data_IF_649309012107
#
_entry.id   IF_649309012107
#
_cell.length_a   1.000
_cell.length_b   1.000
_cell.length_c   1.000
_cell.angle_alpha   90.00
_cell.angle_beta   90.00
_cell.angle_gamma   90.00
#
_symmetry.space_group_name_H-M   'P 1'
#
loop_
_entity.id
_entity.type
_entity.pdbx_description
1 polymer ?
#
# COMPACT_ATOMS: atom_id res chain seq x y z
N UNK A 1 -16.17 -3.65 8.65
CA UNK A 1 -16.91 -2.37 9.01
C UNK A 1 -18.12 -2.93 9.73
N UNK A 2 -18.73 -3.68 9.44
CA UNK A 2 -20.34 -4.43 10.63
C UNK A 2 -19.14 -4.76 11.60
N UNK A 3 -18.40 -5.40 11.38
CA UNK A 3 -17.37 -5.74 12.12
C UNK A 3 -16.64 -4.74 13.06
N UNK A 4 -16.96 -3.54 13.01
CA UNK A 4 -15.97 -2.44 13.39
C UNK A 4 -16.38 -2.66 14.89
N UNK A 5 -15.73 -2.02 15.31
CA UNK A 5 -15.75 -1.44 17.64
C UNK A 5 -16.99 -0.71 17.63
N UNK A 6 -16.60 0.66 16.90
CA UNK A 6 -16.49 1.85 16.90
C UNK A 6 -17.81 2.05 16.14
N UNK A 7 -18.22 1.39 14.94
CA UNK A 7 -19.14 2.17 14.25
C UNK A 7 -20.25 0.98 13.50
N UNK A 8 -19.50 -0.33 13.54
CA UNK A 8 -20.29 -1.68 13.05
C UNK A 8 -21.87 -1.60 13.61
N UNK A 9 -21.86 -1.68 14.79
CA UNK A 9 -23.07 -1.32 15.44
C UNK A 9 -24.10 -0.07 14.47
N UNK A 10 -23.48 0.63 14.09
CA UNK A 10 -24.63 1.79 13.70
C UNK A 10 -24.96 1.11 12.30
N UNK A 11 -24.19 0.51 11.05
CA UNK A 11 -24.66 -0.41 10.60
C UNK A 11 -25.93 -1.39 10.98
N UNK A 12 -25.14 -1.79 11.68
CA UNK A 12 -26.17 -3.14 12.15
C UNK A 12 -27.70 -2.56 12.13
N UNK A 13 -27.96 -1.64 13.26
CA UNK A 13 -29.03 -0.86 14.13
C UNK A 13 -29.38 -0.43 12.13
N UNK A 14 -29.36 0.64 11.81
CA UNK A 14 -29.35 1.17 10.18
C UNK A 14 -30.41 0.03 9.70
N UNK A 15 -29.62 -0.93 9.20
CA UNK A 15 -29.84 -2.24 8.77
C UNK A 15 -31.21 -3.06 8.89
N UNK A 16 -31.39 -3.26 10.40
CA UNK A 16 -32.39 -3.67 10.95
C UNK A 16 -33.61 -2.88 11.11
N UNK A 17 -33.57 -1.43 10.99
CA UNK A 17 -34.80 -0.40 10.78
C UNK A 17 -35.30 -0.41 9.14
N UNK A 18 -34.66 -0.73 8.12
CA UNK A 18 -35.07 -0.85 7.20
C UNK A 18 -35.71 -1.96 6.99
N UNK A 19 -34.89 -3.12 7.60
CA UNK A 19 -35.72 -4.57 7.62
C UNK A 19 -37.17 -4.61 8.32
N UNK A 20 -37.40 -3.90 8.88
CA UNK A 20 -38.53 -3.28 10.22
C UNK A 20 -39.80 -2.19 9.48
N UNK A 21 -39.13 -2.07 8.41
CA UNK A 21 -39.69 -0.73 7.61
C UNK A 21 -41.26 -1.32 6.96
N UNK A 22 -42.46 -0.96 6.88
CA UNK A 22 -43.92 -1.60 6.13
C UNK A 22 -43.43 -1.85 4.56
N UNK A 23 -42.71 -0.34 4.54
CA UNK A 23 -41.93 0.06 2.94
C UNK A 23 -40.84 -1.67 2.19
N UNK A 24 -41.34 -1.80 0.97
CA UNK A 24 -40.28 -3.22 0.40
C UNK A 24 -38.81 -1.99 0.04
N UNK A 25 -38.06 -1.98 0.80
CA UNK A 25 -36.51 -1.56 0.64
C UNK A 25 -35.85 -2.71 -0.38
N UNK A 26 -34.93 -2.87 -1.26
CA UNK A 26 -34.16 -3.23 -1.44
C UNK A 26 -32.75 -2.92 -1.25
N UNK A 27 -32.22 -4.14 -0.15
CA UNK A 27 -30.69 -3.86 0.54
C UNK A 27 -30.27 -4.79 -1.13
N UNK A 28 -28.61 -3.78 -1.35
CA UNK A 28 -27.64 -4.84 -1.71
C UNK A 28 -26.24 -4.66 -0.64
N UNK A 29 -25.31 -5.46 -0.44
CA UNK A 29 -24.86 -5.49 0.31
C UNK A 29 -22.94 -6.11 -0.21
N UNK A 30 -22.61 -5.46 -0.44
CA UNK A 30 -20.82 -5.85 -0.44
C UNK A 30 -19.60 -5.26 0.20
N UNK A 31 -19.31 -6.66 -0.11
CA UNK A 31 -17.54 -6.52 1.41
C UNK A 31 -16.93 -7.07 0.88
N UNK A 32 -15.36 -7.22 1.33
CA UNK A 32 -14.33 -7.77 0.92
C UNK A 32 -14.75 -9.62 1.60
N UNK A 33 -13.79 -10.11 1.65
CA UNK A 33 -14.13 -11.55 1.64
C UNK A 33 -14.63 -12.22 3.60
N UNK A 34 -15.37 -12.52 3.66
CA UNK A 34 -15.96 -12.88 5.20
C UNK A 34 -16.15 -14.30 5.30
N UNK A 35 -15.64 -14.50 6.13
CA UNK A 35 -15.74 -16.28 6.38
C UNK A 35 -17.49 -16.61 6.70
N UNK A 36 -18.11 -15.78 7.06
CA UNK A 36 -19.58 -15.72 7.38
C UNK A 36 -20.12 -15.51 7.04
N UNK A 37 -20.48 -15.09 5.38
CA UNK A 37 -21.13 -14.47 4.79
C UNK A 37 -22.36 -14.91 4.42
N UNK A 38 -22.96 -16.42 4.76
CA UNK A 38 -23.89 -17.19 4.95
C UNK A 38 -24.42 -16.42 6.04
N UNK A 39 -24.47 -16.50 7.12
CA UNK A 39 -25.16 -15.51 8.15
C UNK A 39 -25.69 -14.14 7.93
N UNK A 40 -24.91 -13.86 7.23
CA UNK A 40 -25.86 -12.33 6.58
C UNK A 40 -26.38 -11.92 5.51
N UNK A 41 -26.25 -13.15 4.91
CA UNK A 41 -27.54 -13.58 4.11
C UNK A 41 -28.57 -13.98 4.53
N UNK A 42 -28.53 -14.62 5.27
CA UNK A 42 -29.80 -15.11 5.95
C UNK A 42 -30.64 -14.05 6.73
N UNK A 43 -29.64 -13.16 7.53
CA UNK A 43 -29.82 -12.08 8.49
C UNK A 43 -30.66 -10.77 6.94
N UNK A 44 -30.09 -11.15 6.22
CA UNK A 44 -30.74 -9.66 5.15
C UNK A 44 -31.88 -10.10 4.08
N UNK A 45 -32.40 -11.91 4.36
CA UNK A 45 -32.75 -12.46 3.87
C UNK A 45 -32.68 -12.55 2.10
N UNK A 46 -31.15 -12.11 1.71
CA UNK A 46 -30.78 -12.52 0.50
C UNK A 46 -30.05 -13.21 -0.06
N UNK A 47 -30.01 -13.44 -1.56
CA UNK A 47 -29.00 -14.10 -2.06
C UNK A 47 -27.54 -13.84 -2.20
N UNK A 48 -26.35 -14.59 -1.87
CA UNK A 48 -25.17 -14.27 -1.73
C UNK A 48 -24.63 -14.85 -2.98
N UNK A 49 -23.67 -14.09 -3.23
CA UNK A 49 -22.21 -14.45 -4.34
C UNK A 49 -21.37 -13.75 -3.61
N UNK A 50 -20.60 -15.01 -4.39
CA UNK A 50 -18.76 -15.00 -3.70
C UNK A 50 -18.02 -14.88 -5.14
N UNK A 51 -16.90 -14.92 -5.12
CA UNK A 51 -16.67 -14.31 -6.41
C UNK A 51 -14.37 -13.94 -5.72
N UNK A 52 -14.13 -15.06 -6.21
CA UNK A 52 -12.23 -14.51 -6.00
C UNK A 52 -11.39 -14.29 -7.56
N UNK A 53 -12.44 -13.94 -8.45
CA UNK A 53 -12.16 -12.94 -9.71
C UNK A 53 -11.34 -11.68 -9.66
N UNK A 54 -9.77 -11.38 -9.94
CA UNK A 54 -9.47 -10.07 -10.31
C UNK A 54 -9.07 -9.81 -11.75
N UNK A 55 -9.40 -9.05 -12.36
CA UNK A 55 -8.72 -9.02 -13.71
C UNK A 55 -7.03 -8.60 -13.93
N UNK A 56 -6.51 -8.04 -12.59
CA UNK A 56 -5.11 -8.37 -12.65
C UNK A 56 -4.51 -9.43 -11.31
N UNK A 57 -4.17 -9.75 -11.89
CA UNK A 57 -3.09 -11.22 -10.47
C UNK A 57 -2.75 -10.54 -9.47
N UNK A 58 -2.53 -10.82 -8.73
CA UNK A 58 -2.09 -10.33 -7.39
C UNK A 58 -0.92 -11.58 -7.09
N UNK A 59 0.73 -10.79 -6.66
CA UNK A 59 1.59 -11.63 -6.02
C UNK A 59 2.06 -11.73 -5.24
N UNK A 60 2.07 -12.04 -4.33
CA UNK A 60 2.48 -11.83 -2.90
C UNK A 60 3.83 -12.62 -2.90
N UNK A 61 4.27 -11.32 -1.95
CA UNK A 61 5.63 -12.50 -1.40
C UNK A 61 5.93 -11.46 -0.03
N UNK A 62 7.14 -12.35 0.65
CA UNK A 62 7.71 -12.06 2.28
C UNK A 62 9.03 -11.59 1.65
N UNK A 63 9.45 -10.26 2.08
CA UNK A 63 10.70 -9.67 2.06
C UNK A 63 11.66 -9.64 3.54
N UNK A 64 12.25 -10.72 3.65
CA UNK A 64 13.55 -11.20 5.13
C UNK A 64 14.47 -11.21 4.82
N UNK A 65 15.45 -10.06 5.81
CA UNK A 65 16.68 -9.67 5.25
C UNK A 65 17.43 -10.04 4.16
N UNK A 66 16.41 -8.99 3.17
CA UNK A 66 16.74 -8.85 1.47
C UNK A 66 16.60 -10.10 0.66
N UNK A 67 16.03 -11.46 1.11
CA UNK A 67 15.02 -12.19 0.72
C UNK A 67 13.90 -12.23 0.21
N UNK A 68 13.70 -12.31 -0.96
CA UNK A 68 12.05 -12.59 -1.06
C UNK A 68 11.38 -14.08 -1.38
N UNK A 69 10.48 -14.21 -0.58
CA UNK A 69 10.00 -15.55 -0.82
C UNK A 69 8.71 -15.35 -1.29
N UNK A 70 8.00 -16.52 -1.88
CA UNK A 70 7.08 -16.60 -2.66
C UNK A 70 6.07 -16.67 -1.42
N UNK A 71 4.99 -15.63 -1.54
CA UNK A 71 3.75 -16.21 -0.04
C UNK A 71 2.30 -16.29 -1.36
N UNK A 72 1.64 -17.40 -1.58
CA UNK A 72 0.59 -17.51 -1.98
C UNK A 72 -0.74 -17.19 -1.27
N UNK A 73 -0.57 -16.93 0.25
CA UNK A 73 -1.10 -16.85 0.93
C UNK A 73 -1.05 -16.20 2.66
N UNK A 74 -1.84 -15.79 3.19
CA UNK A 74 -1.81 -14.89 5.01
C UNK A 74 -0.97 -16.18 5.61
N UNK A 75 -1.69 -17.27 5.22
CA UNK A 75 -1.21 -18.41 5.97
C UNK A 75 0.36 -18.85 6.05
N UNK A 76 0.86 -18.88 4.76
CA UNK A 76 1.73 -19.27 4.25
C UNK A 76 2.78 -17.93 5.08
N UNK A 77 2.45 -17.08 4.50
CA UNK A 77 3.03 -15.69 5.35
C UNK A 77 3.52 -15.89 6.66
N UNK A 78 2.21 -16.59 7.32
CA UNK A 78 2.11 -16.58 9.17
C UNK A 78 3.77 -17.82 8.98
N UNK A 79 3.60 -18.50 8.46
CA UNK A 79 4.51 -20.36 8.57
C UNK A 79 5.06 -19.83 8.53
N UNK A 80 5.71 -18.90 7.33
CA UNK A 80 7.26 -18.55 6.45
C UNK A 80 8.10 -17.61 7.63
N UNK A 81 7.28 -16.87 8.10
CA UNK A 81 7.62 -15.48 8.83
C UNK A 81 7.97 -16.19 10.50
N UNK A 82 6.91 -17.29 10.88
CA UNK A 82 7.32 -18.08 12.29
C UNK A 82 8.94 -19.05 11.92
N UNK A 83 8.71 -19.85 10.90
CA UNK A 83 9.66 -20.76 10.89
C UNK A 83 11.17 -20.02 10.97
N UNK A 84 11.54 -18.72 10.02
CA UNK A 84 12.37 -17.99 9.93
C UNK A 84 12.83 -17.48 11.17
N UNK A 85 12.20 -17.59 12.10
CA UNK A 85 12.36 -16.45 14.05
C UNK A 85 13.00 -17.57 14.61
N UNK A 86 12.42 -18.77 13.76
CA UNK A 86 13.31 -20.49 14.99
C UNK A 86 14.56 -20.68 14.89
N UNK A 87 15.28 -20.20 13.88
CA UNK A 87 16.90 -20.72 13.79
C UNK A 87 16.89 -21.74 13.84
N UNK A 88 16.11 -22.61 13.15
CA UNK A 88 16.52 -24.39 12.63
C UNK A 88 17.07 -24.32 11.39
N UNK A 89 18.45 -24.15 11.21
CA UNK A 89 18.91 -24.64 9.90
C UNK A 89 18.24 -25.43 8.63
N UNK A 90 17.83 -24.76 7.64
CA UNK A 90 16.82 -24.82 7.14
C UNK A 90 17.43 -24.51 5.39
N UNK A 91 18.66 -24.61 4.78
CA UNK A 91 18.84 -24.78 3.56
C UNK A 91 17.22 -25.15 2.81
N UNK A 92 16.95 -25.95 3.21
CA UNK A 92 16.09 -26.72 2.51
C UNK A 92 14.72 -26.58 1.82
N UNK A 93 13.75 -25.51 2.57
CA UNK A 93 12.35 -25.79 2.38
C UNK A 93 12.25 -24.62 1.81
N UNK A 94 12.54 -23.45 1.66
CA UNK A 94 12.18 -22.50 0.61
C UNK A 94 13.16 -21.66 0.03
N UNK A 95 13.63 -21.82 -0.95
CA UNK A 95 14.56 -21.29 -2.09
C UNK A 95 13.84 -19.44 -1.81
N UNK A 96 14.54 -18.64 -1.92
CA UNK A 96 14.31 -17.37 -2.27
C UNK A 96 14.36 -17.13 -3.78
N UNK A 97 13.13 -16.63 -4.19
CA UNK A 97 13.19 -16.59 -5.30
C UNK A 97 13.80 -15.36 -5.79
N UNK A 98 14.20 -14.48 -5.02
CA UNK A 98 15.16 -12.93 -5.47
C UNK A 98 15.68 -13.00 -4.05
N UNK A 99 16.79 -12.01 -4.22
CA UNK A 99 17.53 -11.16 -3.30
C UNK A 99 17.61 -9.62 -3.71
N UNK A 100 17.47 -8.73 -2.54
CA UNK A 100 18.11 -7.30 -3.08
C UNK A 100 19.30 -7.28 -2.69
N UNK A 101 20.10 -6.43 -3.29
CA UNK A 101 21.33 -6.77 -3.01
C UNK A 101 21.81 -5.28 -1.99
N UNK A 102 22.54 -5.99 -1.19
CA UNK A 102 23.09 -4.73 -0.12
C UNK A 102 23.25 -3.37 -0.83
N UNK A 103 23.03 -2.27 -0.05
CA UNK A 103 23.57 -1.13 -0.48
C UNK A 103 24.60 -0.83 0.22
N UNK A 104 25.44 -0.44 -1.12
CA UNK A 104 27.01 0.67 -0.20
C UNK A 104 27.06 2.08 0.76
N UNK A 105 25.58 2.47 0.70
CA UNK A 105 25.57 3.39 1.24
C UNK A 105 24.81 3.13 2.95
N UNK A 106 25.72 3.99 3.58
CA UNK A 106 25.89 3.34 5.13
C UNK A 106 24.30 3.87 5.44
N UNK A 107 23.71 5.07 5.45
CA UNK A 107 22.29 4.95 5.55
C UNK A 107 21.54 4.07 5.32
N UNK A 108 21.39 3.39 4.54
CA UNK A 108 20.97 2.09 4.07
C UNK A 108 21.38 0.92 4.32
N UNK A 109 21.96 0.51 5.42
CA UNK A 109 22.47 -0.63 5.90
C UNK A 109 21.55 -1.23 6.39
N UNK A 110 20.78 -0.99 6.76
CA UNK A 110 19.68 -1.35 7.73
C UNK A 110 18.36 -2.51 6.05
N UNK A 111 18.39 -3.35 6.36
CA UNK A 111 17.85 -4.62 5.71
C UNK A 111 16.54 -4.03 4.80
N UNK A 112 15.64 -3.56 6.07
CA UNK A 112 14.25 -3.37 5.98
C UNK A 112 14.39 -1.95 4.75
N UNK A 113 14.63 -1.17 5.57
CA UNK A 113 14.81 0.18 4.90
C UNK A 113 15.43 -0.23 3.47
N UNK A 114 16.43 -0.52 3.26
CA UNK A 114 17.53 -0.79 2.34
C UNK A 114 16.03 -1.52 0.85
N UNK A 115 15.68 -2.44 1.54
CA UNK A 115 14.10 -2.48 0.87
C UNK A 115 13.23 -2.05 0.12
N UNK A 116 12.79 -1.26 0.79
CA UNK A 116 11.81 -0.34 0.77
C UNK A 116 12.40 0.70 0.09
N UNK A 117 13.48 1.06 -0.23
CA UNK A 117 13.83 2.10 -1.14
C UNK A 117 14.17 1.28 -2.21
N UNK A 118 14.76 0.47 -2.05
CA UNK A 118 15.10 -0.52 -3.75
C UNK A 118 13.54 -1.00 -4.35
N UNK A 119 13.01 -1.68 -3.65
CA UNK A 119 11.88 -1.88 -4.70
C UNK A 119 10.81 -0.67 -5.27
N UNK A 120 11.18 0.18 -3.79
CA UNK A 120 10.34 1.20 -4.35
C UNK A 120 10.98 1.83 -6.04
N UNK A 121 12.57 2.43 -5.89
CA UNK A 121 12.90 3.02 -6.57
C UNK A 121 12.87 1.73 -8.20
N UNK A 122 13.24 0.46 -8.23
CA UNK A 122 13.12 -0.64 -9.23
C UNK A 122 11.86 -0.29 -9.62
N UNK A 123 10.65 -0.41 -9.10
CA UNK A 123 9.46 0.19 -9.70
C UNK A 123 9.00 1.30 -10.40
N UNK A 124 9.33 2.47 -9.62
CA UNK A 124 9.60 3.30 -10.37
C UNK A 124 9.87 3.91 -11.66
N UNK A 125 11.22 3.20 -11.75
CA UNK A 125 12.55 3.15 -12.54
C UNK A 125 11.92 2.61 -13.81
N UNK A 126 11.17 1.52 -13.48
CA UNK A 126 10.37 0.32 -14.25
C UNK A 126 9.09 1.13 -15.34
N UNK A 127 8.95 2.62 -14.91
CA UNK A 127 7.54 3.11 -15.16
C UNK A 127 6.00 3.05 -14.45
N UNK A 128 6.17 2.33 -13.56
CA UNK A 128 5.07 1.92 -12.76
C UNK A 128 5.27 2.93 -11.58
N UNK A 129 4.09 2.56 -11.02
CA UNK A 129 3.57 3.64 -9.70
C UNK A 129 3.88 2.87 -8.37
N UNK A 130 4.76 3.04 -7.72
CA UNK A 130 4.48 2.42 -6.20
C UNK A 130 3.61 2.92 -4.66
N UNK A 131 3.00 1.89 -4.21
CA UNK A 131 2.34 2.56 -2.73
C UNK A 131 3.29 2.01 -1.40
N UNK A 132 3.67 2.26 -1.17
CA UNK A 132 4.21 2.37 0.35
C UNK A 132 3.70 2.31 1.77
N UNK A 133 2.85 1.50 2.57
CA UNK A 133 2.38 1.57 3.78
C UNK A 133 3.46 1.23 5.13
N UNK A 134 3.41 2.22 5.65
CA UNK A 134 3.98 3.06 7.06
C UNK A 134 3.40 2.65 8.27
N UNK A 135 4.07 2.04 9.16
CA UNK A 135 3.77 2.17 10.51
C UNK A 135 3.25 3.33 11.34
N UNK A 136 4.06 4.21 10.97
CA UNK A 136 3.39 5.38 11.51
C UNK A 136 3.62 6.89 10.62
N UNK A 137 3.29 7.93 11.62
CA UNK A 137 3.26 9.23 10.55
C UNK A 137 4.72 9.53 10.62
N UNK A 138 5.94 9.40 11.54
CA UNK A 138 7.16 9.87 11.37
C UNK A 138 7.70 8.25 10.12
N UNK A 139 7.48 7.46 10.46
CA UNK A 139 7.71 6.44 9.26
C UNK A 139 7.55 6.93 8.35
N UNK A 140 6.43 7.23 8.01
CA UNK A 140 5.87 7.64 6.24
C UNK A 140 6.82 8.96 5.87
N UNK A 141 6.59 9.96 6.70
CA UNK A 141 7.59 11.17 6.45
C UNK A 141 9.12 11.05 5.92
N UNK A 142 9.40 9.82 6.91
CA UNK A 142 11.51 9.51 6.75
C UNK A 142 11.50 8.63 5.40
N UNK A 143 10.27 7.60 5.11
CA UNK A 143 10.64 6.41 4.16
C UNK A 143 10.23 7.41 2.98
N UNK A 144 9.63 8.70 3.05
CA UNK A 144 9.63 9.59 1.54
C UNK A 144 10.55 10.64 1.40
N UNK A 145 11.50 10.28 2.70
CA UNK A 145 12.59 11.02 1.66
C UNK A 145 13.56 10.06 1.64
N UNK A 146 13.71 8.82 2.12
CA UNK A 146 14.40 7.58 1.81
C UNK A 146 14.65 7.90 0.40
N UNK A 147 13.07 7.40 -0.13
CA UNK A 147 13.07 7.41 -1.15
C UNK A 147 13.05 8.42 -2.39
N UNK A 148 12.85 9.55 -2.10
CA UNK A 148 13.06 10.70 -2.89
C UNK A 148 14.63 10.94 -2.92
N UNK A 149 15.64 10.87 -2.09
CA UNK A 149 17.07 10.92 -2.29
C UNK A 149 17.67 9.45 -3.48
N UNK A 150 16.78 9.05 -3.86
CA UNK A 150 17.36 7.66 -4.82
C UNK A 150 16.64 8.07 -6.05
N UNK A 151 15.41 8.76 -5.77
CA UNK A 151 15.00 9.27 -7.44
C UNK A 151 15.96 9.79 -8.27
N UNK A 152 15.47 9.65 -9.62
CA UNK A 152 16.59 11.00 -10.60
C UNK A 152 16.21 11.98 -9.93
N UNK A 153 17.08 13.05 -9.82
CA UNK A 153 17.28 14.25 -9.48
C UNK A 153 16.97 15.13 -10.84
N UNK A 154 15.77 16.30 -10.09
CA UNK A 154 15.53 17.67 -10.89
C UNK A 154 16.03 18.10 -12.44
N UNK A 155 17.01 17.38 -12.38
CA UNK A 155 18.33 17.37 -13.59
C UNK A 155 18.71 16.51 -14.39
N UNK A 156 17.95 15.29 -14.50
CA UNK A 156 17.76 14.19 -15.04
C UNK A 156 16.76 13.91 -15.82
N UNK A 157 15.50 14.52 -15.22
CA UNK A 157 14.64 14.18 -15.66
C UNK A 157 14.38 15.13 -16.72
N UNK A 158 12.50 14.82 -17.39
CA UNK A 158 12.43 15.55 -18.70
C UNK A 158 12.18 17.36 -18.02
N UNK A 159 12.24 18.48 -18.93
CA UNK A 159 11.41 19.51 -18.46
C UNK A 159 10.02 19.73 -18.26
N UNK A 160 9.04 18.52 -19.48
CA UNK A 160 7.76 18.61 -19.16
C UNK A 160 7.51 17.90 -17.92
N UNK A 161 8.30 17.11 -17.45
CA UNK A 161 7.71 16.55 -16.21
C UNK A 161 7.98 17.24 -15.17
N UNK A 162 9.44 17.83 -15.20
CA UNK A 162 9.64 18.99 -14.28
C UNK A 162 8.58 20.29 -13.86
N UNK A 163 8.39 20.78 -15.01
CA UNK A 163 6.97 21.56 -15.31
C UNK A 163 6.10 21.47 -14.29
N UNK A 164 5.64 19.97 -14.50
CA UNK A 164 4.29 19.28 -14.12
C UNK A 164 4.06 19.81 -12.81
N UNK A 165 5.92 19.20 -11.80
CA UNK A 165 6.17 18.49 -10.54
C UNK A 165 6.04 20.12 -10.08
N UNK A 166 6.35 21.27 -10.86
CA UNK A 166 6.60 22.44 -10.26
C UNK A 166 5.58 23.10 -10.34
N UNK A 167 4.38 23.10 -11.01
CA UNK A 167 2.89 23.18 -11.32
C UNK A 167 2.31 22.93 -9.80
N UNK A 168 2.27 21.99 -10.01
CA UNK A 168 1.45 20.58 -8.08
C UNK A 168 2.14 21.26 -7.29
N UNK A 169 3.56 21.65 -6.60
CA UNK A 169 3.89 22.45 -5.92
C UNK A 169 3.84 23.86 -5.81
N UNK A 170 3.42 24.55 -6.74
CA UNK A 170 2.70 26.00 -6.39
C UNK A 170 1.52 25.83 -6.37
N UNK A 171 0.50 24.57 -6.65
CA UNK A 171 -0.53 24.64 -6.32
C UNK A 171 -1.00 24.36 -4.79
N UNK A 172 0.10 23.45 -3.97
CA UNK A 172 0.55 23.08 -2.96
C UNK A 172 0.12 24.54 -1.81
N UNK A 173 1.28 24.90 -2.56
CA UNK A 173 1.90 26.64 -1.71
C UNK A 173 0.60 27.50 -1.80
N UNK A 174 -0.43 27.58 -2.79
CA UNK A 174 -1.31 28.26 -2.77
C UNK A 174 -2.42 27.84 -1.95
N UNK A 175 -2.40 26.57 -1.34
CA UNK A 175 -3.48 26.10 -0.12
C UNK A 175 -3.70 27.16 0.85
N UNK A 176 -4.54 27.29 1.93
CA UNK A 176 -5.07 28.04 3.06
C UNK A 176 -4.20 27.34 4.09
N UNK A 177 -3.91 25.74 4.07
CA UNK A 177 -2.81 24.96 5.04
C UNK A 177 -1.37 25.31 4.78
N UNK A 178 -0.73 25.68 3.57
CA UNK A 178 0.38 26.28 3.12
C UNK A 178 0.94 24.78 2.74
N UNK A 179 2.07 24.58 2.05
CA UNK A 179 2.72 23.41 1.66
C UNK A 179 3.53 22.76 2.67
N UNK A 180 3.61 21.46 2.78
CA UNK A 180 4.26 20.65 3.77
C UNK A 180 6.13 20.82 3.69
N UNK A 181 6.63 21.09 4.10
CA UNK A 181 7.92 20.62 4.31
C UNK A 181 8.41 19.39 3.75
N UNK A 182 8.17 18.70 4.10
CA UNK A 182 8.88 17.28 3.58
C UNK A 182 7.84 16.79 2.16
N UNK A 183 6.59 17.65 1.84
CA UNK A 183 6.26 17.58 0.47
C UNK A 183 6.91 18.03 -0.26
N UNK A 184 7.22 19.49 0.07
CA UNK A 184 8.28 20.19 -0.50
C UNK A 184 9.89 20.05 -1.12
N UNK A 185 10.21 18.91 -0.55
CA UNK A 185 11.41 18.40 -0.42
C UNK A 185 11.41 17.22 -2.06
N UNK A 186 10.51 16.34 -1.72
CA UNK A 186 10.30 14.94 -2.26
C UNK A 186 9.27 15.21 -3.10
N UNK A 187 8.36 16.10 -3.66
CA UNK A 187 7.52 16.18 -4.73
C UNK A 187 8.03 16.39 -5.91
N UNK A 188 9.22 16.81 -6.00
CA UNK A 188 10.03 17.15 -7.03
C UNK A 188 10.97 15.96 -8.07
N UNK A 189 11.62 15.44 -7.02
CA UNK A 189 11.53 13.81 -7.33
C UNK A 189 10.31 12.50 -7.56
N UNK A 190 9.46 13.16 -7.30
CA UNK A 190 8.14 12.39 -7.79
C UNK A 190 7.69 11.68 -6.18
N UNK A 191 8.29 11.73 -5.51
CA UNK A 191 7.80 11.15 -3.91
C UNK A 191 7.14 11.92 -3.53
N UNK A 192 5.39 11.29 -3.00
CA UNK A 192 4.26 12.16 -2.05
C UNK A 192 4.26 11.30 -0.93
N UNK A 193 3.71 11.49 0.34
CA UNK A 193 3.20 11.36 1.43
C UNK A 193 1.76 11.36 1.61
N UNK A 194 1.12 10.66 2.55
CA UNK A 194 -0.72 10.96 2.74
C UNK A 194 -0.59 10.12 4.23
N UNK A 195 -0.93 11.31 4.66
CA UNK A 195 -1.41 11.13 6.15
C UNK A 195 -2.56 11.54 6.45
N UNK A 196 -3.12 9.79 6.52
CA UNK A 196 -4.96 10.08 7.68
C UNK A 196 -4.74 9.92 8.94
N UNK A 197 -5.82 10.30 9.67
CA UNK A 197 -5.31 9.98 11.39
C UNK A 197 -5.59 8.43 11.42
N UNK A 198 -5.52 7.85 10.52
CA UNK A 198 -5.69 5.88 10.80
C UNK A 198 -4.95 5.35 9.40
N UNK A 199 -4.25 6.24 8.79
CA UNK A 199 -3.26 4.93 7.83
C UNK A 199 -2.74 5.91 6.85
N UNK A 200 -1.31 5.33 6.42
CA UNK A 200 -0.38 6.09 5.16
C UNK A 200 0.20 5.71 4.76
N UNK A 201 0.18 6.36 3.18
CA UNK A 201 0.72 5.90 2.10
C UNK A 201 1.07 6.65 1.70
N UNK A 202 2.55 6.24 0.91
CA UNK A 202 3.47 7.04 0.07
C UNK A 202 3.33 6.61 -1.52
N UNK A 203 3.10 7.75 -1.93
CA UNK A 203 2.43 7.34 -3.70
C UNK A 203 3.91 7.62 -4.66
N UNK A 204 4.53 7.23 -4.98
CA UNK A 204 5.22 7.28 -5.82
C UNK A 204 4.30 7.01 -7.58
N UNK A 205 5.16 7.72 -8.61
CA UNK A 205 4.40 7.58 -9.80
C UNK A 205 5.41 8.35 -10.89
N UNK A 206 6.29 7.61 -11.49
CA UNK A 206 7.27 8.33 -12.51
C UNK A 206 6.18 8.45 -14.22
N UNK A 207 5.56 9.31 -14.34
CA UNK A 207 5.11 9.70 -15.52
C UNK A 207 6.17 9.24 -16.45
N UNK A 208 5.94 8.43 -17.47
CA UNK A 208 6.22 8.25 -18.73
C UNK A 208 5.54 9.20 -19.74
N UNK A 209 5.94 10.02 -20.63
CA UNK A 209 5.20 11.02 -21.35
C UNK A 209 5.42 9.36 -22.60
N UNK A 210 4.29 9.53 -23.33
CA UNK A 210 3.35 8.45 -24.13
C UNK A 210 4.57 8.66 -25.25
N UNK A 211 4.96 7.44 -25.89
CA UNK A 211 5.54 7.78 -27.15
C UNK A 211 4.65 6.31 -27.95
N UNK A 212 3.75 7.48 -28.86
CA UNK A 212 2.73 6.79 -29.52
C UNK A 212 3.73 5.26 -30.55
#
# INVERSE_FOLDING_TARGET
>A
MIDDDHRGYLLELMTTKLLSLEQRVQIIAMSATLPNLDIIAEWLNAYSYETKYRPVPIHEHLVCEGNIYPAASTQSLLKTASSLKSQRSMEDKFSAMRRIEPSEHKELTESVLNSVVSLAYETASAGHGVLVFAGSRGSCESDARWISRAMPQPHEISPELLGKRTELLEDLRSLSTGLDPVLGETVLQGVAFHRKFKTYHILCRLHRVSKR
#
